data_IF_175730384639
#
_entry.id   IF_175730384639
#
_cell.length_a   1.000
_cell.length_b   1.000
_cell.length_c   1.000
_cell.angle_alpha   90.00
_cell.angle_beta   90.00
_cell.angle_gamma   90.00
#
_symmetry.space_group_name_H-M   'P 1'
#
loop_
_entity.id
_entity.type
_entity.pdbx_description
1 polymer ?
#
# COMPACT_ATOMS: atom_id res chain seq x y z
N UNK A 1 31.97 -4.12 -14.73
CA UNK A 1 31.89 -2.59 -14.79
C UNK A 1 30.35 -2.72 -14.39
N UNK A 2 30.59 -1.81 -13.39
CA UNK A 2 29.09 -1.08 -13.18
C UNK A 2 28.53 0.17 -13.84
N UNK A 3 27.92 -0.34 -14.60
CA UNK A 3 27.22 0.55 -15.46
C UNK A 3 26.01 0.99 -14.57
N UNK A 4 26.21 2.44 -14.51
CA UNK A 4 25.25 3.69 -13.63
C UNK A 4 23.94 3.37 -14.33
N UNK A 5 22.64 3.53 -13.56
CA UNK A 5 21.49 3.47 -14.02
C UNK A 5 20.99 4.93 -14.28
N UNK A 6 20.19 5.59 -15.37
CA UNK A 6 20.30 6.43 -15.56
C UNK A 6 19.18 7.42 -14.37
N UNK A 7 19.66 8.05 -13.81
CA UNK A 7 18.46 8.94 -12.59
C UNK A 7 17.73 9.35 -13.60
N UNK A 8 16.05 8.88 -13.24
CA UNK A 8 14.65 9.11 -13.67
C UNK A 8 14.37 10.27 -12.83
N UNK A 9 13.74 10.95 -12.85
CA UNK A 9 13.07 12.19 -12.10
C UNK A 9 11.52 11.79 -11.52
N UNK A 10 11.48 11.74 -10.36
CA UNK A 10 9.90 11.56 -9.67
C UNK A 10 10.19 10.61 -8.43
N UNK A 11 9.20 10.68 -7.53
CA UNK A 11 9.07 9.34 -6.22
C UNK A 11 8.65 8.07 -6.86
N UNK A 12 9.62 7.90 -7.17
CA UNK A 12 10.34 6.44 -7.06
C UNK A 12 10.10 5.33 -6.00
N UNK A 13 8.68 4.80 -5.92
CA UNK A 13 8.79 3.28 -5.11
C UNK A 13 8.83 1.99 -5.74
N UNK A 14 10.12 1.36 -5.41
CA UNK A 14 10.29 0.24 -6.04
C UNK A 14 9.92 -0.83 -4.82
N UNK A 15 8.78 -1.52 -5.45
CA UNK A 15 8.86 -2.69 -5.35
C UNK A 15 9.80 -3.82 -5.79
N UNK A 16 10.49 -4.67 -4.63
CA UNK A 16 11.52 -6.07 -4.90
C UNK A 16 10.79 -7.27 -4.91
N UNK A 17 9.95 -7.83 -6.32
CA UNK A 17 9.35 -9.14 -6.26
C UNK A 17 10.53 -9.99 -6.14
N UNK A 18 10.39 -10.87 -5.74
CA UNK A 18 11.58 -12.10 -5.88
C UNK A 18 10.53 -13.45 -6.65
N UNK A 19 11.40 -14.03 -7.81
CA UNK A 19 10.55 -15.25 -7.43
C UNK A 19 12.18 -16.18 -7.35
N UNK A 20 12.51 -16.62 -6.02
CA UNK A 20 13.25 -17.25 -5.69
C UNK A 20 12.25 -18.48 -4.63
N UNK A 21 12.41 -19.54 -5.13
CA UNK A 21 13.00 -20.46 -3.97
C UNK A 21 14.22 -20.29 -3.20
N UNK A 22 14.19 -19.39 -2.11
CA UNK A 22 15.55 -19.21 -1.20
C UNK A 22 16.18 -18.34 -2.32
N UNK A 23 16.39 -16.38 -1.43
CA UNK A 23 17.55 -16.02 -2.00
C UNK A 23 18.23 -15.14 -1.19
N UNK A 24 19.13 -13.99 -1.32
CA UNK A 24 20.21 -13.21 -0.53
C UNK A 24 19.78 -12.10 0.20
N UNK A 25 20.08 -11.56 1.56
CA UNK A 25 19.74 -10.46 2.31
C UNK A 25 20.03 -9.10 1.44
N UNK A 26 20.77 -8.75 0.24
CA UNK A 26 21.72 -7.83 -0.23
C UNK A 26 21.25 -6.36 -0.96
N UNK A 27 20.46 -7.14 -1.69
CA UNK A 27 19.43 -5.86 -2.76
C UNK A 27 19.02 -4.63 -2.13
N UNK A 28 18.34 -4.93 -0.82
CA UNK A 28 17.74 -3.73 -0.62
C UNK A 28 18.43 -2.76 -0.37
N UNK A 29 19.41 -2.93 0.38
CA UNK A 29 20.59 -1.71 0.69
C UNK A 29 21.13 -0.88 -0.27
N UNK A 30 21.26 -1.93 -1.71
CA UNK A 30 22.11 -0.78 -2.86
C UNK A 30 20.92 -0.32 -3.66
N UNK A 31 19.33 -0.44 -3.12
CA UNK A 31 18.20 0.21 -3.80
C UNK A 31 18.30 1.47 -3.00
N UNK A 32 18.45 1.32 -1.52
CA UNK A 32 18.38 2.36 -0.65
C UNK A 32 19.17 3.33 -0.92
N UNK A 33 20.79 3.30 -1.01
CA UNK A 33 21.83 3.75 -1.45
C UNK A 33 21.85 4.31 -2.60
N UNK A 34 20.44 4.20 -3.54
CA UNK A 34 20.59 5.13 -4.99
C UNK A 34 19.08 5.89 -4.69
N UNK A 35 18.62 6.23 -3.81
CA UNK A 35 17.42 7.16 -3.11
C UNK A 35 16.22 6.22 -3.24
N UNK A 36 15.95 4.79 -3.45
CA UNK A 36 14.63 4.33 -3.61
C UNK A 36 14.24 3.88 -1.75
N UNK A 37 13.17 4.18 -2.42
CA UNK A 37 12.16 3.49 -0.61
C UNK A 37 12.17 2.20 -1.12
N UNK A 38 13.05 1.17 -0.39
CA UNK A 38 12.32 -0.06 -0.50
C UNK A 38 11.72 -0.28 1.29
N UNK A 39 10.85 -1.14 0.53
CA UNK A 39 10.09 -1.91 1.95
C UNK A 39 10.44 -2.96 2.18
N UNK A 40 11.68 -3.62 2.47
CA UNK A 40 11.97 -5.05 3.32
C UNK A 40 11.00 -5.18 4.29
N UNK A 41 9.84 -6.38 4.09
CA UNK A 41 8.92 -6.57 5.16
C UNK A 41 9.20 -7.62 6.15
N UNK A 42 9.23 -6.66 7.37
CA UNK A 42 9.31 -7.42 8.82
C UNK A 42 7.79 -7.41 9.24
N UNK A 43 7.63 -8.34 10.08
CA UNK A 43 6.22 -8.55 10.59
C UNK A 43 5.99 -7.34 11.70
N UNK A 44 4.96 -6.27 11.12
CA UNK A 44 4.65 -5.30 12.22
C UNK A 44 3.40 -4.76 11.38
N UNK A 45 2.32 -4.55 12.29
CA UNK A 45 0.38 -4.35 11.66
C UNK A 45 0.32 -2.93 12.60
N UNK A 46 -0.53 -1.84 12.06
CA UNK A 46 -1.09 -0.92 12.79
C UNK A 46 -1.80 -1.06 13.66
N UNK A 47 -1.97 0.28 14.39
CA UNK A 47 -2.85 0.36 15.50
C UNK A 47 -4.50 0.95 14.92
N UNK A 48 -5.63 0.41 15.38
CA UNK A 48 -6.72 0.45 14.99
C UNK A 48 -7.66 1.19 16.32
N UNK A 49 -8.14 2.85 15.98
CA UNK A 49 -9.04 3.55 16.38
C UNK A 49 -9.17 4.41 15.73
N UNK A 50 -10.53 4.13 15.96
CA UNK A 50 -11.58 5.52 15.40
C UNK A 50 -12.89 4.93 14.64
N UNK A 51 -14.19 3.59 15.09
CA UNK A 51 -15.09 3.29 14.36
C UNK A 51 -16.23 4.25 15.21
N UNK A 52 -17.40 4.80 14.78
CA UNK A 52 -18.15 5.07 14.79
C UNK A 52 -19.56 4.26 15.42
N UNK A 53 -20.11 4.24 16.62
CA UNK A 53 -21.04 3.49 16.58
C UNK A 53 -22.60 3.53 16.28
N UNK A 54 -23.17 2.87 15.54
CA UNK A 54 -24.44 2.19 15.10
C UNK A 54 -25.36 1.33 16.01
N UNK A 55 -26.44 2.01 16.54
CA UNK A 55 -27.03 0.93 17.41
C UNK A 55 -26.68 -0.16 17.59
N UNK A 56 -25.94 -0.22 18.78
CA UNK A 56 -25.60 -1.39 20.08
C UNK A 56 -27.13 -1.50 20.73
N UNK A 57 -27.15 -3.07 20.87
CA UNK A 57 -27.63 -3.44 21.78
C UNK A 57 -27.38 -3.25 23.40
N UNK A 58 -27.54 -2.13 24.04
CA UNK A 58 -26.89 -1.21 24.87
C UNK A 58 -26.94 -2.07 26.22
N UNK A 59 -27.86 -3.15 26.20
CA UNK A 59 -27.82 -4.54 27.47
C UNK A 59 -26.71 -4.99 27.40
N UNK A 60 -26.11 -5.00 26.82
CA UNK A 60 -24.32 -6.32 27.12
C UNK A 60 -23.61 -5.42 28.21
N UNK A 61 -23.45 -6.16 28.64
CA UNK A 61 -22.38 -5.69 30.25
C UNK A 61 -21.58 -6.57 30.48
N UNK A 62 -20.20 -6.80 29.78
CA UNK A 62 -18.87 -8.01 29.82
C UNK A 62 -18.51 -7.89 31.29
N UNK A 63 -17.90 -9.11 31.85
CA UNK A 63 -17.92 -9.13 32.85
C UNK A 63 -16.53 -8.44 33.29
N UNK A 64 -16.36 -8.02 34.73
CA UNK A 64 -15.68 -7.09 35.47
C UNK A 64 -14.08 -8.11 35.11
N UNK A 65 -13.13 -7.45 34.92
CA UNK A 65 -12.13 -8.15 34.49
C UNK A 65 -11.00 -7.10 33.47
N UNK A 66 -10.03 -8.10 32.95
CA UNK A 66 -8.61 -7.44 32.74
C UNK A 66 -9.36 -6.83 30.93
N UNK A 67 -8.65 -6.13 30.50
CA UNK A 67 -8.87 -5.44 29.70
C UNK A 67 -10.55 -4.68 28.82
N UNK A 68 -11.08 -4.56 29.91
CA UNK A 68 -12.42 -4.23 30.36
C UNK A 68 -12.93 -3.06 29.15
N UNK A 69 -11.92 -2.13 29.01
CA UNK A 69 -12.72 -0.77 27.69
C UNK A 69 -12.18 -1.86 26.19
N UNK A 70 -11.20 -2.69 26.35
CA UNK A 70 -10.65 -2.62 24.96
C UNK A 70 -11.73 -4.28 24.87
N UNK A 71 -12.46 -4.90 25.62
CA UNK A 71 -13.39 -5.47 24.90
C UNK A 71 -14.73 -5.43 24.73
N UNK A 72 -15.15 -3.88 25.57
CA UNK A 72 -16.48 -3.11 25.32
C UNK A 72 -16.51 -2.72 23.60
N UNK A 73 -14.89 -2.11 23.38
CA UNK A 73 -14.52 -1.90 22.14
C UNK A 73 -14.48 -2.56 20.96
N UNK A 74 -14.64 -3.49 21.37
CA UNK A 74 -14.19 -4.92 20.61
C UNK A 74 -15.65 -5.65 20.64
N UNK A 75 -16.36 -5.75 21.42
CA UNK A 75 -18.08 -6.02 21.40
C UNK A 75 -18.72 -4.83 20.45
N UNK A 76 -18.55 -3.57 20.55
CA UNK A 76 -19.06 -2.63 19.61
C UNK A 76 -18.43 -2.62 17.98
N UNK A 77 -17.33 -3.22 17.73
CA UNK A 77 -17.17 -3.10 16.65
C UNK A 77 -17.52 -4.49 16.28
N UNK A 78 -17.81 -5.83 16.75
CA UNK A 78 -18.17 -6.84 16.24
C UNK A 78 -19.67 -6.32 15.91
N UNK A 79 -20.43 -5.85 16.44
CA UNK A 79 -22.41 -5.64 16.54
C UNK A 79 -22.15 -4.71 14.87
N UNK A 80 -21.30 -3.14 14.98
CA UNK A 80 -20.88 -2.32 13.97
C UNK A 80 -20.74 -3.19 12.98
N UNK A 81 -19.63 -3.99 12.71
CA UNK A 81 -19.75 -5.20 11.33
C UNK A 81 -21.22 -5.80 10.94
N UNK A 82 -22.17 -5.54 12.01
CA UNK A 82 -23.22 -6.39 10.85
C UNK A 82 -23.96 -5.48 10.29
N UNK A 83 -23.67 -3.89 10.56
CA UNK A 83 -24.49 -3.01 9.27
C UNK A 83 -23.89 -2.88 8.11
N UNK A 84 -22.35 -3.62 8.15
CA UNK A 84 -21.63 -3.61 7.12
C UNK A 84 -21.57 -4.65 6.34
N UNK A 85 -22.94 -5.56 6.34
CA UNK A 85 -22.93 -7.34 5.79
C UNK A 85 -22.28 -8.35 6.10
N UNK A 86 -21.01 -8.31 7.49
CA UNK A 86 -20.35 -8.88 7.35
C UNK A 86 -21.06 -10.10 8.56
N UNK A 87 -20.57 -11.19 8.81
CA UNK A 87 -21.37 -12.60 9.17
C UNK A 87 -20.90 -12.28 10.88
N UNK A 88 -21.63 -11.88 11.98
CA UNK A 88 -21.04 -11.56 13.36
C UNK A 88 -20.90 -12.98 13.63
N UNK A 89 -21.89 -14.13 13.68
CA UNK A 89 -21.82 -15.23 14.91
C UNK A 89 -20.89 -15.84 14.73
N UNK A 90 -19.69 -15.89 14.16
CA UNK A 90 -18.11 -16.22 14.58
C UNK A 90 -17.65 -15.41 15.39
N UNK A 91 -17.32 -14.16 15.43
CA UNK A 91 -17.06 -13.10 16.16
C UNK A 91 -17.54 -12.98 17.73
N UNK A 92 -18.93 -12.85 17.50
CA UNK A 92 -19.28 -13.16 18.20
C UNK A 92 -19.57 -14.42 19.25
N UNK A 93 -19.53 -15.44 19.22
CA UNK A 93 -19.41 -17.13 19.48
C UNK A 93 -17.65 -16.59 20.24
N UNK A 94 -16.92 -16.04 19.66
CA UNK A 94 -15.55 -16.22 19.93
C UNK A 94 -15.44 -15.40 21.28
N UNK A 95 -16.33 -14.33 20.93
CA UNK A 95 -16.03 -13.00 22.26
C UNK A 95 -16.52 -13.35 23.35
N UNK A 96 -18.26 -14.32 23.34
CA UNK A 96 -18.49 -15.03 24.28
C UNK A 96 -18.38 -16.19 25.18
N UNK A 97 -17.24 -16.93 23.93
CA UNK A 97 -15.79 -17.54 24.90
C UNK A 97 -15.40 -16.98 25.63
N UNK A 98 -14.53 -15.79 25.53
CA UNK A 98 -13.56 -15.14 26.21
C UNK A 98 -13.98 -14.42 27.23
N UNK A 99 -15.69 -14.20 27.11
CA UNK A 99 -15.96 -13.61 28.70
C UNK A 99 -16.00 -14.37 29.80
N UNK A 100 -16.24 -15.89 28.79
CA UNK A 100 -16.73 -17.35 29.98
C UNK A 100 -15.08 -17.54 30.73
N UNK A 101 -14.18 -17.27 29.88
CA UNK A 101 -12.86 -17.15 30.16
C UNK A 101 -12.47 -16.05 31.45
N UNK A 102 -12.57 -14.77 30.97
CA UNK A 102 -13.13 -13.71 32.24
C UNK A 102 -13.28 -13.94 33.16
N UNK A 103 -14.84 -14.76 33.42
CA UNK A 103 -15.52 -14.84 34.16
C UNK A 103 -14.79 -16.11 35.08
N UNK A 104 -14.33 -16.92 34.43
CA UNK A 104 -13.57 -17.96 34.91
C UNK A 104 -12.61 -17.62 35.80
N UNK A 105 -11.60 -16.42 35.98
CA UNK A 105 -10.56 -15.79 36.46
C UNK A 105 -9.19 -15.46 35.68
N UNK A 106 -9.21 -15.73 34.38
CA UNK A 106 -8.14 -15.74 32.77
C UNK A 106 -7.64 -14.29 33.53
N UNK A 107 -5.84 -14.74 33.24
CA UNK A 107 -4.82 -13.58 32.93
C UNK A 107 -5.07 -12.64 31.95
N UNK A 108 -4.79 -11.38 32.36
CA UNK A 108 -4.43 -10.56 30.75
C UNK A 108 -4.12 -10.95 30.10
N UNK A 109 -3.16 -11.58 30.18
CA UNK A 109 -2.54 -11.81 29.01
C UNK A 109 -3.15 -13.06 28.08
N UNK A 110 -3.91 -14.24 28.45
CA UNK A 110 -4.83 -14.86 27.86
C UNK A 110 -5.92 -14.06 27.30
N UNK A 111 -6.60 -12.87 27.84
CA UNK A 111 -7.54 -12.07 27.47
C UNK A 111 -7.20 -11.82 26.32
N UNK A 112 -5.75 -10.45 26.56
CA UNK A 112 -4.87 -9.64 24.79
C UNK A 112 -4.92 -10.49 24.11
N UNK A 113 -4.75 -11.84 24.24
CA UNK A 113 -4.43 -13.06 23.14
C UNK A 113 -5.73 -13.10 22.38
N UNK A 114 -6.68 -13.36 23.12
CA UNK A 114 -8.20 -13.91 22.74
C UNK A 114 -8.42 -12.62 21.96
N UNK A 115 -8.43 -11.24 22.30
CA UNK A 115 -8.74 -10.07 21.65
C UNK A 115 -8.70 -9.80 20.29
N UNK A 116 -7.10 -10.32 20.36
CA UNK A 116 -6.04 -9.77 18.93
C UNK A 116 -6.66 -10.75 18.40
N UNK A 117 -6.42 -11.91 18.37
CA UNK A 117 -6.58 -13.28 17.96
C UNK A 117 -8.29 -12.43 16.68
N UNK A 118 -9.18 -12.06 17.63
CA UNK A 118 -10.70 -11.67 16.89
C UNK A 118 -10.66 -10.12 16.39
N UNK A 119 -9.98 -9.29 17.04
CA UNK A 119 -9.32 -7.99 15.84
C UNK A 119 -8.98 -8.52 14.58
N UNK A 120 -8.20 -9.47 14.68
CA UNK A 120 -7.45 -10.04 13.61
C UNK A 120 -8.19 -10.77 12.28
N UNK A 121 -9.27 -11.27 12.53
CA UNK A 121 -9.87 -12.05 11.93
C UNK A 121 -10.79 -10.94 11.84
N UNK A 122 -11.53 -10.06 12.10
CA UNK A 122 -12.37 -8.94 11.78
C UNK A 122 -11.88 -8.48 11.04
N UNK A 123 -10.78 -7.55 11.15
CA UNK A 123 -9.71 -7.15 10.21
C UNK A 123 -9.57 -7.70 8.76
N UNK A 124 -9.27 -8.82 8.80
CA UNK A 124 -9.43 -9.82 7.84
C UNK A 124 -10.51 -9.93 6.47
N UNK A 125 -11.85 -9.92 7.46
CA UNK A 125 -12.94 -9.93 6.75
C UNK A 125 -13.25 -8.44 6.52
N UNK A 126 -12.98 -7.20 6.80
CA UNK A 126 -12.73 -6.06 6.73
C UNK A 126 -11.71 -5.56 5.13
N UNK A 127 -11.05 -6.54 4.80
CA UNK A 127 -10.22 -6.22 3.85
C UNK A 127 -10.90 -6.07 2.02
N UNK A 128 -11.89 -6.91 1.90
CA UNK A 128 -12.79 -6.53 1.04
C UNK A 128 -13.73 -5.62 0.99
N UNK A 129 -14.13 -5.12 2.31
CA UNK A 129 -15.29 -4.14 2.36
C UNK A 129 -14.27 -2.73 2.21
N UNK A 130 -13.19 -2.76 2.74
CA UNK A 130 -12.30 -1.39 2.64
C UNK A 130 -11.83 -1.04 1.04
N UNK A 131 -12.20 -2.11 0.85
CA UNK A 131 -11.53 -1.91 -1.28
C UNK A 131 -12.11 -1.02 -2.04
N UNK A 132 -11.20 0.17 -1.84
CA UNK A 132 -11.81 1.51 -2.87
C UNK A 132 -12.35 2.38 -2.70
N UNK A 133 -12.83 2.98 -1.08
CA UNK A 133 -12.98 4.25 -0.57
C UNK A 133 -12.25 5.63 -0.68
N UNK A 134 -10.83 5.63 -0.24
CA UNK A 134 -9.37 6.20 -0.77
C UNK A 134 -9.16 6.29 -2.10
N UNK A 135 -9.07 5.58 -2.80
CA UNK A 135 -8.95 5.65 -4.25
C UNK A 135 -9.25 6.68 -5.57
N UNK A 136 -10.70 6.29 -5.03
CA UNK A 136 -11.88 7.21 -5.84
C UNK A 136 -11.95 8.90 -5.51
N UNK A 137 -12.01 8.97 -3.70
CA UNK A 137 -11.05 10.53 -3.08
C UNK A 137 -10.45 11.13 -3.64
N UNK A 138 -9.20 9.85 -3.47
CA UNK A 138 -7.70 10.57 -4.25
C UNK A 138 -8.09 11.11 -5.55
N UNK A 139 -8.61 10.42 -6.47
CA UNK A 139 -9.16 10.91 -7.78
C UNK A 139 -9.67 12.00 -8.14
N UNK A 140 -10.67 12.04 -6.97
CA UNK A 140 -11.43 13.34 -6.77
C UNK A 140 -10.80 14.34 -6.79
N UNK A 141 -10.06 14.36 -5.43
CA UNK A 141 -8.68 15.08 -5.04
C UNK A 141 -7.90 15.60 -6.66
N UNK A 142 -8.02 14.55 -7.09
CA UNK A 142 -6.77 14.98 -8.61
C UNK A 142 -8.02 15.91 -9.03
N UNK A 143 -8.95 15.86 -9.56
CA UNK A 143 -9.69 16.49 -10.10
C UNK A 143 -9.39 18.02 -10.13
N UNK A 144 -10.22 18.23 -8.72
CA UNK A 144 -9.93 19.54 -8.28
C UNK A 144 -8.94 20.25 -7.97
N UNK A 145 -7.59 19.32 -7.88
CA UNK A 145 -6.28 20.07 -7.71
C UNK A 145 -5.60 20.49 -9.39
N UNK A 146 -6.06 20.14 -10.60
CA UNK A 146 -5.93 19.69 -12.01
C UNK A 146 -6.54 20.83 -12.54
N UNK A 147 -8.34 21.15 -12.24
CA UNK A 147 -8.88 22.58 -12.59
C UNK A 147 -8.82 24.00 -11.61
N UNK A 148 -8.34 23.59 -10.43
CA UNK A 148 -7.81 25.06 -10.12
C UNK A 148 -6.07 25.35 -10.29
N UNK A 149 -5.11 23.81 -10.32
CA UNK A 149 -3.55 24.53 -10.23
C UNK A 149 -3.52 25.14 -12.35
N UNK A 150 -4.36 24.63 -13.45
CA UNK A 150 -4.45 24.86 -14.73
C UNK A 150 -4.41 26.35 -15.33
N UNK A 151 -3.19 26.76 -16.05
CA UNK A 151 -2.71 27.62 -16.24
C UNK A 151 -1.59 28.67 -15.53
N UNK A 152 -0.80 27.75 -14.41
CA UNK A 152 0.18 28.34 -13.93
C UNK A 152 1.62 27.55 -14.09
N UNK A 153 2.18 28.39 -14.65
CA UNK A 153 3.68 28.37 -15.84
C UNK A 153 4.64 28.02 -13.93
N UNK A 154 4.21 28.45 -13.50
CA UNK A 154 5.34 28.08 -11.96
C UNK A 154 5.30 27.09 -11.48
N UNK A 155 4.03 26.10 -11.50
CA UNK A 155 4.00 25.25 -11.17
C UNK A 155 4.02 24.00 -12.56
N UNK A 156 4.71 24.07 -13.48
CA UNK A 156 4.49 23.23 -14.60
C UNK A 156 5.66 21.97 -14.07
N UNK A 157 6.79 21.29 -13.48
CA UNK A 157 7.69 20.96 -12.52
C UNK A 157 6.70 20.22 -11.49
N UNK A 158 6.00 20.88 -11.19
CA UNK A 158 5.32 19.92 -9.99
C UNK A 158 6.12 20.29 -8.46
N UNK A 159 4.88 20.50 -7.42
CA UNK A 159 5.23 20.30 -6.21
C UNK A 159 4.99 19.53 -5.30
N UNK A 160 5.11 18.74 -4.29
CA UNK A 160 5.14 17.36 -3.61
C UNK A 160 4.85 18.79 -2.51
N UNK A 161 3.78 18.40 -1.68
CA UNK A 161 2.79 18.54 -0.65
C UNK A 161 2.44 17.73 0.53
N UNK A 162 2.41 17.51 1.82
CA UNK A 162 1.93 16.64 2.36
C UNK A 162 0.55 17.55 3.33
N UNK A 163 -0.16 16.99 3.39
CA UNK A 163 -1.70 17.47 4.38
C UNK A 163 -2.42 16.44 4.75
N UNK A 164 -2.94 17.02 5.84
CA UNK A 164 -4.11 16.10 6.54
C UNK A 164 -5.42 16.32 6.57
N UNK A 165 -6.41 15.74 5.68
CA UNK A 165 -7.80 16.01 5.69
C UNK A 165 -8.35 15.39 7.29
N UNK A 166 -8.81 16.57 7.33
CA UNK A 166 -9.99 15.90 8.61
C UNK A 166 -11.42 15.85 8.13
N UNK A 167 -12.39 14.87 8.94
CA UNK A 167 -13.44 13.92 8.26
C UNK A 167 -14.82 15.11 7.87
N UNK A 168 -14.37 16.43 8.46
CA UNK A 168 -15.11 17.61 7.98
C UNK A 168 -14.41 18.59 6.78
N UNK A 169 -13.17 18.11 6.37
CA UNK A 169 -12.74 17.93 4.79
C UNK A 169 -11.63 18.98 4.83
N UNK A 170 -11.67 19.88 6.54
CA UNK A 170 -10.79 20.59 6.37
C UNK A 170 -9.00 20.29 6.88
N UNK A 171 -8.54 21.56 6.19
CA UNK A 171 -6.91 21.15 5.76
C UNK A 171 -6.21 21.71 7.39
N UNK A 172 -5.45 20.12 7.54
CA UNK A 172 -4.71 20.58 8.57
C UNK A 172 -3.04 20.20 8.35
N UNK A 173 -1.20 20.80 8.94
CA UNK A 173 -0.02 20.07 8.72
C UNK A 173 -0.10 20.47 7.33
N UNK A 174 -0.27 21.65 6.39
CA UNK A 174 0.12 21.50 4.79
C UNK A 174 1.23 21.62 4.93
N UNK A 175 2.51 21.17 4.34
CA UNK A 175 3.52 21.55 4.52
C UNK A 175 4.53 21.04 3.07
N UNK A 176 5.19 21.47 2.46
CA UNK A 176 6.44 20.98 1.21
C UNK A 176 7.07 19.88 1.99
N UNK A 177 7.03 19.08 0.76
CA UNK A 177 7.90 18.11 1.47
C UNK A 177 9.88 18.58 1.55
N UNK A 178 10.77 17.99 2.06
CA UNK A 178 11.93 18.39 2.27
C UNK A 178 12.84 18.08 1.05
N UNK A 179 12.29 16.98 0.12
CA UNK A 179 13.02 16.31 -0.81
C UNK A 179 12.62 17.13 -2.28
N UNK A 180 11.32 17.90 -2.23
CA UNK A 180 11.20 18.64 -3.31
C UNK A 180 12.31 20.00 -3.53
N UNK A 181 12.48 19.57 -5.28
CA UNK A 181 13.84 20.59 -5.37
C UNK A 181 13.10 21.60 -6.64
N UNK A 182 11.46 21.92 -6.24
CA UNK A 182 11.07 23.33 -7.05
C UNK A 182 11.50 24.23 -6.75
N UNK A 183 11.47 25.45 -7.69
CA UNK A 183 11.76 26.96 -7.11
C UNK A 183 10.57 27.14 -5.56
N UNK A 184 11.45 27.91 -4.39
CA UNK A 184 10.68 28.85 -4.00
C UNK A 184 9.70 29.35 -3.62
N UNK A 185 9.12 30.27 -4.81
CA UNK A 185 8.39 30.62 -5.28
C UNK A 185 7.06 30.04 -5.59
N UNK A 186 7.08 28.59 -5.86
CA UNK A 186 6.21 27.82 -6.83
C UNK A 186 6.25 27.18 -5.39
N UNK A 187 7.05 26.36 -4.46
CA UNK A 187 6.91 25.98 -3.36
C UNK A 187 5.63 27.00 -2.30
N UNK A 188 6.01 28.03 -2.10
CA UNK A 188 4.80 29.00 -1.61
C UNK A 188 3.58 29.26 -2.15
N UNK A 189 3.65 29.09 -3.68
CA UNK A 189 2.26 29.78 -4.30
C UNK A 189 1.53 27.62 -4.22
N UNK A 190 2.23 27.04 -4.05
CA UNK A 190 1.47 25.85 -4.61
C UNK A 190 0.70 25.72 -2.85
N UNK A 191 1.61 25.72 -2.00
CA UNK A 191 1.26 25.59 -0.44
C UNK A 191 -0.26 26.67 -0.15
N UNK A 192 -0.10 27.86 -0.75
CA UNK A 192 -1.33 28.98 -0.56
C UNK A 192 -2.27 28.59 -1.39
N UNK A 193 -2.12 27.93 -2.36
CA UNK A 193 -3.63 27.47 -3.42
C UNK A 193 -3.96 26.33 -2.75
N UNK A 194 -3.22 24.91 -2.18
CA UNK A 194 -4.17 24.43 -1.74
C UNK A 194 -4.89 24.51 -0.39
N UNK A 195 -4.08 25.16 0.47
CA UNK A 195 -4.80 26.17 1.80
C UNK A 195 -6.49 26.97 1.05
N UNK A 196 -6.24 27.60 0.21
CA UNK A 196 -7.18 28.49 -0.51
C UNK A 196 -8.36 27.55 -1.14
N UNK A 197 -8.08 26.26 -1.07
CA UNK A 197 -8.90 25.51 -1.55
C UNK A 197 -9.61 24.51 -0.43
N UNK A 198 -9.52 24.97 0.60
CA UNK A 198 -10.55 24.60 2.03
C UNK A 198 -11.68 24.64 2.25
N UNK A 199 -12.44 24.15 2.15
CA UNK A 199 -12.38 22.48 2.95
C UNK A 199 -12.63 21.61 1.50
N UNK A 200 -11.56 20.57 1.52
CA UNK A 200 -11.40 19.67 0.58
C UNK A 200 -12.96 18.59 0.78
N UNK A 201 -13.31 17.57 -0.56
CA UNK A 201 -14.36 17.09 0.05
C UNK A 201 -14.00 16.04 1.46
N UNK A 202 -14.83 15.67 2.21
CA UNK A 202 -14.90 14.70 3.49
C UNK A 202 -14.65 13.64 2.69
N UNK A 203 -12.82 13.03 3.76
CA UNK A 203 -12.50 11.36 2.89
C UNK A 203 -13.50 10.64 3.67
N UNK A 204 -13.56 9.25 3.11
CA UNK A 204 -14.37 8.43 3.21
C UNK A 204 -14.67 7.82 5.16
N UNK A 205 -13.62 7.66 5.53
CA UNK A 205 -12.85 7.55 6.76
C UNK A 205 -11.94 8.40 8.01
N UNK A 206 -12.73 9.10 8.64
CA UNK A 206 -12.03 9.85 9.93
C UNK A 206 -10.71 10.80 8.56
N UNK A 207 -9.70 10.79 9.40
CA UNK A 207 -8.53 11.13 9.39
C UNK A 207 -7.39 11.43 8.50
N UNK A 208 -7.48 11.48 7.21
CA UNK A 208 -6.34 10.96 6.48
C UNK A 208 -5.01 11.83 5.96
N UNK A 209 -3.94 11.47 6.24
CA UNK A 209 -3.25 11.66 5.60
C UNK A 209 -2.47 11.61 4.47
N UNK A 210 -2.27 12.58 3.40
CA UNK A 210 -2.49 12.92 2.05
C UNK A 210 -1.11 13.76 1.67
N UNK A 211 -0.47 12.74 0.57
CA UNK A 211 0.94 13.26 -0.55
C UNK A 211 0.08 13.73 -1.80
N UNK A 212 0.20 15.18 -1.99
CA UNK A 212 -0.28 15.80 -2.99
C UNK A 212 1.16 16.19 -4.07
N UNK A 213 0.81 16.47 -5.40
CA UNK A 213 1.77 16.18 -6.27
C UNK A 213 0.60 17.80 -6.82
N UNK A 214 0.93 18.72 -6.89
CA UNK A 214 0.56 20.47 -7.31
C UNK A 214 1.29 20.64 -8.32
N UNK A 215 0.44 19.93 -9.58
CA UNK A 215 1.09 20.82 -11.27
C UNK A 215 0.06 21.69 -12.26
N UNK A 216 0.64 22.16 -12.57
CA UNK A 216 -0.59 22.67 -13.62
C UNK A 216 -0.72 21.81 -15.13
N UNK A 217 0.55 21.04 -14.82
CA UNK A 217 0.35 19.83 -16.14
C UNK A 217 -0.48 18.96 -15.42
N UNK A 218 -1.57 18.48 -16.28
CA UNK A 218 -2.61 17.45 -15.32
C UNK A 218 -1.99 15.92 -14.99
N UNK A 219 -1.15 15.96 -16.18
CA UNK A 219 -0.28 14.32 -16.06
C UNK A 219 0.68 14.45 -15.02
N UNK A 220 1.15 15.28 -14.03
CA UNK A 220 1.47 15.10 -13.16
C UNK A 220 0.97 15.87 -11.92
N UNK A 221 -0.15 16.27 -11.36
CA UNK A 221 -1.02 15.88 -10.78
C UNK A 221 -1.80 14.46 -9.83
N UNK A 222 -1.29 14.82 -8.86
CA UNK A 222 -1.43 13.34 -8.01
C UNK A 222 -2.00 13.64 -7.17
N UNK A 223 -2.39 12.58 -6.05
CA UNK A 223 -3.25 12.42 -4.65
C UNK A 223 -3.08 10.85 -4.08
N UNK A 224 -2.09 10.90 -3.02
CA UNK A 224 -2.60 9.20 -2.48
C UNK A 224 -2.30 9.34 -0.68
N UNK A 225 -2.25 8.37 -0.19
CA UNK A 225 -2.09 8.12 1.13
C UNK A 225 -0.50 8.69 1.20
N UNK A 226 -0.18 9.43 2.26
CA UNK A 226 0.96 10.12 2.63
C UNK A 226 0.88 8.79 4.25
N UNK A 227 1.48 7.44 3.72
CA UNK A 227 2.09 6.73 4.75
C UNK A 227 1.99 5.06 4.87
N UNK A 228 1.76 4.20 4.80
CA UNK A 228 1.93 2.75 4.96
C UNK A 228 0.84 2.64 3.86
N UNK A 229 1.07 2.09 2.69
CA UNK A 229 -0.15 1.16 1.87
C UNK A 229 0.20 0.08 1.58
N UNK A 230 -0.58 -0.88 2.09
CA UNK A 230 0.01 -2.71 1.78
C UNK A 230 -0.42 -3.20 0.37
N UNK A 231 1.09 -3.42 -0.31
CA UNK A 231 1.33 -4.08 -1.18
C UNK A 231 1.30 -5.66 -0.99
N UNK A 232 1.15 -6.26 -0.15
CA UNK A 232 1.43 -7.42 0.08
C UNK A 232 0.94 -8.51 -0.76
N UNK A 233 -0.70 -8.32 -0.43
CA UNK A 233 -1.32 -8.81 -1.37
C UNK A 233 -1.32 -8.82 -3.01
N UNK A 234 -1.05 -8.01 -3.20
CA UNK A 234 -0.48 -7.75 -5.02
C UNK A 234 0.71 -8.20 -5.23
N UNK A 235 1.70 -8.03 -4.57
CA UNK A 235 2.83 -8.42 -4.96
C UNK A 235 2.70 -10.07 -4.86
N UNK A 236 2.23 -10.84 -4.05
CA UNK A 236 2.15 -12.41 -4.04
C UNK A 236 0.86 -12.54 -5.08
N UNK A 237 0.12 -12.09 -5.54
CA UNK A 237 -0.37 -12.40 -6.47
C UNK A 237 1.03 -12.14 -8.16
N UNK A 238 0.84 -10.82 -8.37
CA UNK A 238 2.39 -10.81 -9.26
C UNK A 238 2.62 -11.75 -9.38
N UNK A 239 3.70 -11.70 -8.06
CA UNK A 239 4.66 -13.17 -8.29
C UNK A 239 4.26 -14.69 -8.88
N UNK A 240 2.87 -14.68 -8.60
CA UNK A 240 2.26 -15.64 -8.89
C UNK A 240 2.31 -16.35 -10.14
N UNK A 241 1.71 -15.09 -10.91
CA UNK A 241 1.01 -14.59 -12.18
C UNK A 241 2.06 -15.45 -12.93
N UNK A 242 3.59 -14.18 -12.67
CA UNK A 242 4.57 -14.23 -13.49
C UNK A 242 5.38 -15.49 -13.41
N UNK A 243 5.39 -16.14 -12.48
CA UNK A 243 5.31 -17.37 -11.94
C UNK A 243 5.15 -18.56 -13.04
N UNK A 244 3.80 -18.75 -13.50
CA UNK A 244 2.77 -19.45 -14.51
C UNK A 244 3.07 -19.37 -15.30
N UNK A 245 3.56 -18.55 -16.34
CA UNK A 245 3.75 -17.25 -17.47
C UNK A 245 5.11 -17.91 -17.86
N UNK A 246 6.24 -17.94 -16.64
CA UNK A 246 7.52 -18.05 -17.16
C UNK A 246 7.92 -19.62 -17.27
N UNK A 247 8.34 -19.50 -18.76
CA UNK A 247 8.72 -21.11 -18.97
C UNK A 247 10.95 -20.89 -19.26
N UNK A 248 11.48 -20.77 -18.12
CA UNK A 248 12.89 -20.91 -18.45
C UNK A 248 12.98 -21.75 -19.23
N UNK A 249 14.10 -21.47 -20.42
CA UNK A 249 14.90 -22.24 -21.21
C UNK A 249 16.23 -23.56 -20.28
N UNK A 250 15.47 -25.01 -20.48
CA UNK A 250 16.73 -25.71 -19.75
C UNK A 250 18.01 -25.44 -20.08
N UNK A 251 18.83 -25.05 -19.05
CA UNK A 251 20.27 -24.81 -19.05
C UNK A 251 21.23 -24.99 -17.66
N UNK A 252 22.31 -25.53 -18.00
CA UNK A 252 23.14 -25.90 -16.23
C UNK A 252 24.01 -24.88 -15.60
N UNK A 253 23.70 -23.51 -15.84
CA UNK A 253 24.19 -22.47 -15.40
C UNK A 253 22.84 -21.46 -14.28
N UNK A 254 23.49 -21.04 -12.97
CA UNK A 254 22.47 -20.62 -12.59
C UNK A 254 22.65 -18.67 -12.91
N UNK A 255 21.43 -18.33 -13.45
CA UNK A 255 21.83 -16.61 -13.91
C UNK A 255 20.28 -15.75 -13.38
N UNK A 256 20.29 -14.44 -13.18
CA UNK A 256 20.02 -13.33 -12.49
C UNK A 256 19.93 -12.80 -13.39
N UNK A 257 18.36 -12.31 -14.34
CA UNK A 257 17.46 -11.34 -14.88
C UNK A 257 16.82 -10.34 -14.53
N UNK A 258 17.07 -9.41 -14.14
CA UNK A 258 16.63 -7.90 -13.94
C UNK A 258 15.64 -7.34 -14.62
N UNK A 259 14.07 -6.91 -14.50
CA UNK A 259 13.28 -6.57 -15.48
C UNK A 259 12.75 -5.81 -14.64
N UNK A 260 12.54 -4.49 -15.02
CA UNK A 260 11.36 -3.12 -14.65
C UNK A 260 10.65 -3.19 -15.70
N UNK A 261 9.50 -2.62 -14.55
CA UNK A 261 7.78 -2.27 -15.62
C UNK A 261 7.14 -1.50 -14.39
N UNK A 262 6.30 -0.68 -15.30
CA UNK A 262 5.62 0.33 -14.50
C UNK A 262 4.53 -0.29 -14.47
N UNK A 263 3.57 -0.55 -12.90
CA UNK A 263 2.19 -1.00 -12.81
C UNK A 263 1.16 -0.11 -12.21
N UNK A 264 -0.23 0.20 -12.99
CA UNK A 264 -0.81 1.28 -12.46
C UNK A 264 -1.67 0.91 -11.93
N UNK A 265 -2.88 1.51 -11.34
CA UNK A 265 -3.43 1.42 -10.39
C UNK A 265 -4.75 0.54 -11.12
N UNK A 266 -5.08 0.11 -12.54
CA UNK A 266 -6.40 -0.60 -12.89
C UNK A 266 -5.23 -1.91 -13.32
N UNK A 267 -3.80 -2.05 -12.79
CA UNK A 267 -3.62 -3.47 -13.40
C UNK A 267 -2.69 -3.58 -14.27
N UNK A 268 -2.79 -2.41 -15.47
CA UNK A 268 -1.79 -2.59 -16.72
C UNK A 268 -0.73 -2.12 -16.24
N UNK A 269 0.45 -2.72 -17.68
CA UNK A 269 1.94 -2.47 -17.51
C UNK A 269 2.31 -1.89 -18.23
N UNK A 270 3.23 -1.02 -17.93
CA UNK A 270 3.98 -0.11 -19.15
C UNK A 270 5.77 -0.45 -18.83
N UNK A 271 6.20 0.58 -19.89
CA UNK A 271 7.90 0.34 -19.83
C UNK A 271 8.59 -0.16 -19.11
N UNK A 272 8.32 -1.55 -19.29
CA UNK A 272 8.75 -3.22 -19.86
C UNK A 272 10.11 -3.06 -20.13
N UNK A 273 11.33 -3.47 -19.21
CA UNK A 273 12.27 -3.42 -20.28
C UNK A 273 13.64 -4.36 -19.29
N UNK A 274 14.28 -4.79 -19.71
CA UNK A 274 15.49 -5.35 -19.10
C UNK A 274 16.51 -4.40 -18.11
N UNK A 275 16.79 -4.55 -16.85
CA UNK A 275 17.47 -3.67 -16.41
C UNK A 275 18.83 -4.53 -15.92
N UNK A 276 18.83 -5.49 -15.84
CA UNK A 276 20.02 -6.27 -16.28
C UNK A 276 19.65 -7.73 -16.67
N UNK A 277 20.29 -8.00 -17.70
CA UNK A 277 20.31 -8.84 -18.56
C UNK A 277 21.40 -10.01 -18.70
N UNK A 278 20.77 -11.09 -18.42
CA UNK A 278 21.68 -12.72 -17.92
C UNK A 278 22.88 -13.01 -19.02
N UNK A 279 23.47 -12.29 -20.38
CA UNK A 279 23.55 -12.79 -21.26
C UNK A 279 23.49 -13.48 -22.38
N UNK A 280 21.96 -14.26 -22.11
CA UNK A 280 21.71 -15.36 -22.96
C UNK A 280 19.99 -14.41 -23.29
N UNK A 281 19.94 -14.77 -25.13
CA UNK A 281 18.72 -14.00 -25.43
C UNK A 281 17.39 -14.48 -25.07
N UNK A 282 17.39 -16.17 -25.40
CA UNK A 282 16.55 -16.63 -25.05
C UNK A 282 15.72 -16.55 -23.27
N UNK A 283 16.54 -16.74 -22.64
CA UNK A 283 16.00 -16.32 -21.43
C UNK A 283 15.84 -14.90 -21.13
N UNK A 284 16.31 -13.78 -21.25
CA UNK A 284 16.02 -12.54 -21.24
C UNK A 284 14.25 -12.27 -21.87
N UNK A 285 14.00 -12.86 -23.00
CA UNK A 285 13.21 -13.10 -23.56
C UNK A 285 12.29 -13.42 -23.28
N UNK A 286 12.53 -15.06 -22.28
CA UNK A 286 11.42 -15.65 -21.41
C UNK A 286 11.18 -15.24 -20.38
N UNK A 287 11.52 -14.10 -19.79
CA UNK A 287 11.27 -13.11 -18.69
C UNK A 287 10.44 -11.94 -19.02
N UNK A 288 11.04 -11.26 -20.06
CA UNK A 288 10.24 -10.29 -20.80
C UNK A 288 8.43 -10.78 -20.86
N UNK A 289 8.54 -12.07 -21.69
CA UNK A 289 7.25 -12.95 -22.15
C UNK A 289 6.32 -12.85 -21.05
N UNK A 290 7.14 -14.03 -19.65
CA UNK A 290 6.54 -14.03 -18.75
C UNK A 290 5.73 -12.36 -18.06
N UNK A 291 6.40 -11.36 -17.74
CA UNK A 291 5.75 -10.18 -17.05
C UNK A 291 4.91 -9.58 -18.45
N UNK A 292 4.51 -9.97 -19.37
CA UNK A 292 3.76 -9.45 -20.54
C UNK A 292 2.94 -10.49 -21.08
N UNK A 293 2.42 -11.65 -20.18
CA UNK A 293 2.01 -12.60 -20.51
C UNK A 293 0.85 -12.75 -19.45
N UNK A 294 1.66 -12.00 -18.37
CA UNK A 294 0.55 -11.76 -16.79
C UNK A 294 -0.18 -10.52 -17.11
N UNK A 295 -0.30 -10.19 -17.78
CA UNK A 295 -0.96 -8.49 -18.02
C UNK A 295 -2.36 -9.32 -18.54
N UNK A 296 -4.02 -8.72 -17.96
CA UNK A 296 -3.51 -7.57 -16.30
C UNK A 296 -3.59 -8.21 -15.30
N UNK A 297 -2.46 -7.66 -14.40
CA UNK A 297 -2.31 -7.76 -13.10
C UNK A 297 -3.38 -7.32 -12.30
N UNK A 298 -3.69 -7.65 -11.09
CA UNK A 298 -4.23 -7.32 -9.88
C UNK A 298 -4.16 -5.21 -9.74
N UNK A 299 -5.65 -5.24 -9.67
CA UNK A 299 -5.23 -3.20 -9.49
C UNK A 299 -4.55 -2.73 -7.73
N UNK A 300 -4.03 -1.88 -7.85
CA UNK A 300 -2.98 -1.32 -6.88
C UNK A 300 -3.79 -1.07 -5.32
N UNK A 301 -3.23 -1.72 -4.80
CA UNK A 301 -3.86 -0.98 -3.28
C UNK A 301 -4.70 -0.30 -3.39
N UNK A 302 -5.64 0.28 -2.22
CA UNK A 302 -6.42 1.37 -1.64
C UNK A 302 -5.57 2.38 -1.55
N UNK A 303 -5.19 4.16 -1.66
CA UNK A 303 -5.02 4.83 -1.52
C UNK A 303 -3.19 4.88 -2.17
N UNK A 304 -3.19 3.92 -2.88
CA UNK A 304 -2.07 4.11 -3.78
C UNK A 304 -1.45 5.41 -4.61
N UNK A 305 -0.23 5.34 -5.20
CA UNK A 305 -0.18 6.52 -6.11
C UNK A 305 -0.47 6.00 -7.61
N UNK A 306 -0.90 6.44 -8.76
CA UNK A 306 -1.28 6.17 -10.18
C UNK A 306 -0.56 5.11 -10.40
N UNK A 307 0.75 5.25 -10.58
CA UNK A 307 1.29 3.87 -10.84
C UNK A 307 2.49 3.86 -10.07
N UNK A 308 3.31 2.67 -10.16
CA UNK A 308 4.54 2.22 -8.91
C UNK A 308 5.34 1.38 -9.98
N UNK A 309 6.56 1.86 -9.66
CA UNK A 309 7.87 1.18 -11.26
C UNK A 309 8.07 -0.11 -10.35
N UNK A 310 8.17 -1.30 -10.46
CA UNK A 310 8.34 -2.66 -10.27
C UNK A 310 9.63 -3.12 -10.72
N UNK A 311 10.37 -3.68 -10.04
CA UNK A 311 11.90 -4.32 -10.07
C UNK A 311 11.58 -5.45 -10.09
N UNK A 312 11.58 -6.98 -10.68
CA UNK A 312 10.97 -8.10 -10.56
C UNK A 312 12.21 -8.92 -10.87
N UNK A 313 12.99 -9.39 -10.21
CA UNK A 313 14.26 -10.47 -10.12
C UNK A 313 14.05 -12.05 -10.49
N UNK A 314 14.46 -12.50 -11.53
CA UNK A 314 13.95 -13.57 -12.28
C UNK A 314 15.48 -14.35 -11.59
N UNK A 315 15.66 -15.86 -11.07
CA UNK A 315 16.70 -16.43 -10.41
C UNK A 315 16.61 -17.88 -11.09
N UNK A 316 17.20 -18.38 -12.10
CA UNK A 316 17.12 -19.85 -12.34
C UNK A 316 18.04 -20.60 -11.70
N UNK A 317 17.86 -21.04 -10.88
CA UNK A 317 18.78 -22.14 -10.09
C UNK A 317 18.68 -23.34 -10.45
N UNK A 318 20.31 -24.16 -11.18
CA UNK A 318 20.49 -25.15 -11.06
C UNK A 318 21.28 -25.91 -10.07
N UNK A 319 19.89 -27.05 -9.43
CA UNK A 319 20.49 -27.85 -8.25
C UNK A 319 21.31 -28.98 -8.92
N UNK A 320 22.80 -28.93 -9.19
CA UNK A 320 23.12 -30.42 -9.30
C UNK A 320 23.30 -31.07 -7.96
N UNK A 321 22.09 -31.66 -8.63
CA UNK A 321 22.19 -33.31 -7.11
C UNK A 321 23.86 -33.72 -7.30
N UNK A 322 24.52 -33.54 -6.00
CA UNK A 322 25.24 -34.64 -5.95
C UNK A 322 25.19 -35.79 -6.08
N UNK A 323 25.42 -36.73 -6.56
CA UNK A 323 25.15 -38.13 -6.39
C UNK A 323 26.73 -38.63 -5.95
#
# INVERSE_FOLDING_TARGET
>A
LMEVLPKQEGPHFVAVGSAHMYGPTGLPAQLEKRGFKVVQMEDSLPSFAGLNTATINDDFKPAPGPLLERRLDLYKTIQASKSKGIGITGYMNSFNWLETRVKAGAGRDEVKAGVRKIEIALGEQYKPFLQYTITPYCVKLEKLLTEKLKGRPELKEGVTLHCTVGSDGKLSKVFVSKKDKSKPEAKKLARDMVLAMSPFPAPPEGKVKLRLEASSDPQKVEAYVDGFVDYKGIMEDLQRRIKLHWHPPKRNSTKHAIVMFRLFRDGHIEKLRMIRSTGIREHDESCLQAISGSSPLARLPDGSPRCVDILFTFSYNVHRSRY
#
